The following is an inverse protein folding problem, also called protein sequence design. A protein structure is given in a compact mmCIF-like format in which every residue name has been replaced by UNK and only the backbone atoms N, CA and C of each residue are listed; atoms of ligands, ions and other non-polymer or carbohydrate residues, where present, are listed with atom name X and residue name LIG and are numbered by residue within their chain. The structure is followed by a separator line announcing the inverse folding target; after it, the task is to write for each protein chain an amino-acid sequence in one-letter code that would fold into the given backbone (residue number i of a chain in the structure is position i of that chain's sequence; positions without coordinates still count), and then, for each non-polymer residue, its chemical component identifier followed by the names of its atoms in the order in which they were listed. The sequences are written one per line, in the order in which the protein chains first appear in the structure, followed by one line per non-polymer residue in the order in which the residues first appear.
data_IF_783145245270
#
_entry.id   IF_783145245270
#
_cell.length_a   1.000
_cell.length_b   1.000
_cell.length_c   1.000
_cell.angle_alpha   90.00
_cell.angle_beta   90.00
_cell.angle_gamma   90.00
#
_symmetry.space_group_name_H-M   'P 1'
#
loop_
_entity.id
_entity.type
_entity.pdbx_description
1 polymer ?
#
# COMPACT_ATOMS: atom_id res chain seq x y z
N UNK A 1 7.92 23.01 -8.85
CA UNK A 1 8.60 22.21 -7.19
C UNK A 1 7.98 21.04 -7.05
N UNK A 2 9.34 19.98 -6.80
CA UNK A 2 9.12 18.93 -6.05
C UNK A 2 8.50 18.53 -4.77
N UNK A 3 7.18 18.05 -4.64
CA UNK A 3 6.74 17.72 -3.69
C UNK A 3 7.56 17.07 -2.68
N UNK A 4 7.63 17.41 -1.73
CA UNK A 4 8.89 16.80 -0.27
C UNK A 4 8.40 15.30 -0.44
N UNK A 5 9.24 14.43 -0.49
CA UNK A 5 8.78 12.92 -0.20
C UNK A 5 8.39 12.58 1.25
N UNK A 6 7.36 12.46 1.54
CA UNK A 6 6.63 12.17 2.94
C UNK A 6 7.41 11.02 3.08
N UNK A 7 8.36 10.95 4.80
CA UNK A 7 8.49 9.88 4.94
C UNK A 7 7.21 8.88 5.07
N UNK A 8 7.08 7.88 4.28
CA UNK A 8 6.28 6.76 4.66
C UNK A 8 7.03 5.37 5.10
N UNK A 9 6.55 5.30 6.17
CA UNK A 9 6.53 4.21 7.19
C UNK A 9 5.93 3.23 6.50
N UNK A 10 6.92 2.50 5.75
CA UNK A 10 7.29 1.28 4.58
C UNK A 10 6.36 0.06 5.54
N UNK A 11 7.15 0.05 6.68
CA UNK A 11 6.77 -1.56 7.50
C UNK A 11 5.41 -1.38 7.80
N UNK A 12 4.98 0.03 8.08
CA UNK A 12 2.90 0.22 8.58
C UNK A 12 2.47 -0.03 7.52
N UNK A 13 2.84 0.38 6.44
CA UNK A 13 2.15 -0.18 4.37
C UNK A 13 2.22 -1.56 4.62
N UNK A 14 2.94 -2.17 5.44
CA UNK A 14 3.45 -3.70 5.00
C UNK A 14 2.52 -4.53 6.06
N UNK A 15 2.59 -3.86 7.48
CA UNK A 15 1.35 -4.26 8.43
C UNK A 15 -0.03 -4.29 8.24
N UNK A 16 -0.18 -3.02 7.95
CA UNK A 16 -1.61 -2.92 7.30
C UNK A 16 -2.33 -4.01 5.98
N UNK A 17 -0.85 -4.28 5.10
CA UNK A 17 -1.21 -4.86 3.99
C UNK A 17 -1.46 -6.48 4.32
N UNK A 18 -0.53 -6.79 5.11
CA UNK A 18 -0.37 -8.08 5.46
C UNK A 18 -1.55 -8.17 6.08
N UNK A 19 -2.21 -7.29 7.51
CA UNK A 19 -3.32 -7.28 7.82
C UNK A 19 -4.84 -7.81 7.08
N UNK A 20 -4.79 -7.23 5.49
CA UNK A 20 -5.88 -7.69 4.63
C UNK A 20 -6.03 -6.41 4.52
N UNK A 21 -6.36 -4.89 4.73
CA UNK A 21 -6.42 -3.83 4.74
C UNK A 21 -6.14 -3.11 2.70
N UNK A 22 -7.29 -2.91 2.36
CA UNK A 22 -7.38 -2.45 0.81
C UNK A 22 -6.65 -1.43 0.61
N UNK A 23 -5.68 -1.23 -0.53
CA UNK A 23 -4.61 0.08 -0.81
C UNK A 23 -5.41 1.22 -0.53
N UNK A 24 -6.93 1.46 -0.71
CA UNK A 24 -7.61 2.62 -0.17
C UNK A 24 -7.50 2.77 1.36
N UNK A 25 -7.68 2.00 2.07
CA UNK A 25 -7.65 2.06 3.32
C UNK A 25 -6.69 2.55 3.59
N UNK A 26 -5.57 1.67 3.26
CA UNK A 26 -4.08 2.20 3.68
C UNK A 26 -3.72 3.80 3.12
N UNK A 27 -4.16 4.01 2.29
CA UNK A 27 -3.97 5.80 1.81
C UNK A 27 -4.46 6.77 3.02
N UNK A 28 -5.82 6.55 2.97
CA UNK A 28 -6.31 7.45 4.14
C UNK A 28 -5.93 6.89 5.55
N UNK A 29 -4.94 6.01 6.01
CA UNK A 29 -4.28 5.49 7.59
C UNK A 29 -3.16 6.28 7.24
N UNK A 30 -2.64 6.36 6.42
CA UNK A 30 -1.18 7.04 6.05
C UNK A 30 -0.93 8.37 4.90
N UNK A 31 -1.89 8.37 4.42
CA UNK A 31 -1.96 10.08 4.02
C UNK A 31 -1.12 9.88 2.97
N UNK A 32 -0.90 8.77 1.88
CA UNK A 32 -0.26 8.43 1.10
C UNK A 32 -0.92 7.61 -0.04
N UNK A 33 -0.77 8.28 -1.72
CA UNK A 33 -1.33 7.70 -2.80
C UNK A 33 -1.54 6.24 -2.85
N UNK A 34 -2.37 5.23 -3.04
CA UNK A 34 -2.08 3.93 -4.02
C UNK A 34 -1.09 3.66 -4.75
N UNK A 35 -0.80 4.51 -5.69
CA UNK A 35 0.14 4.54 -6.46
C UNK A 35 1.94 4.61 -5.99
N UNK A 36 1.76 5.12 -4.94
CA UNK A 36 2.82 5.43 -4.16
C UNK A 36 3.14 4.19 -3.10
N UNK A 37 2.22 4.05 -2.73
CA UNK A 37 2.29 2.44 -1.84
C UNK A 37 2.18 1.35 -2.64
N UNK A 38 2.00 0.81 -3.76
CA UNK A 38 2.53 -0.14 -4.46
C UNK A 38 3.93 0.28 -4.97
N UNK A 39 4.03 1.32 -5.54
CA UNK A 39 5.57 1.74 -6.15
C UNK A 39 6.39 1.31 -5.01
N UNK A 40 6.05 1.71 -3.56
CA UNK A 40 6.50 1.13 -2.66
C UNK A 40 7.03 -0.33 -2.31
N UNK A 41 5.81 -1.09 -2.04
CA UNK A 41 5.28 -2.43 -1.74
C UNK A 41 6.87 -3.32 -3.00
N UNK A 42 6.61 -3.02 -4.68
CA UNK A 42 7.58 -2.85 -5.43
C UNK A 42 8.61 -2.89 -5.01
N UNK A 43 9.38 -1.76 -5.02
CA UNK A 43 10.69 -1.24 -4.65
C UNK A 43 11.34 -2.76 -3.29
N UNK A 44 10.45 -2.75 -2.06
CA UNK A 44 10.47 -3.58 -1.34
C UNK A 44 9.99 -5.29 -1.81
N UNK A 45 10.16 -5.94 -3.03
CA UNK A 45 10.27 -6.77 -3.21
C UNK A 45 8.64 -7.66 -2.87
N UNK A 46 7.68 -7.17 -2.15
CA UNK A 46 6.77 -7.45 -1.76
C UNK A 46 5.60 -7.98 -3.33
N UNK A 47 5.01 -8.77 -3.41
CA UNK A 47 3.97 -9.61 -4.53
C UNK A 47 2.85 -8.31 -4.39
N UNK A 48 2.45 -7.43 -4.90
CA UNK A 48 1.14 -6.93 -5.34
C UNK A 48 0.36 -7.97 -5.39
N UNK A 49 -0.67 -7.84 -4.17
CA UNK A 49 -1.77 -8.58 -4.01
C UNK A 49 -2.52 -8.39 -5.53
N UNK A 50 -2.33 -9.11 -7.13
CA UNK A 50 -3.20 -8.97 -7.74
C UNK A 50 -4.59 -9.45 -7.24
N UNK A 51 -5.25 -8.04 -7.50
CA UNK A 51 -7.41 -8.51 -7.37
C UNK A 51 -7.45 -9.87 -7.67
N UNK A 52 -7.75 -10.33 -6.30
CA UNK A 52 -8.51 -11.69 -6.42
C UNK A 52 -10.38 -11.35 -6.64
N UNK A 53 -10.85 -11.74 -7.86
CA UNK A 53 -12.33 -10.90 -7.57
C UNK A 53 -12.91 -11.94 -6.22
N UNK A 54 -14.18 -11.11 -5.48
CA UNK A 54 -14.38 -11.41 -4.49
C UNK A 54 -15.48 -12.68 -4.96
N UNK A 55 -15.22 -13.85 -4.63
CA UNK A 55 -15.99 -14.96 -4.52
C UNK A 55 -15.67 -16.00 -4.14
N UNK A 56 -14.66 -16.20 -2.97
CA UNK A 56 -14.93 -17.42 -1.99
C UNK A 56 -15.31 -17.70 -0.89
N UNK A 57 -16.32 -18.29 -0.85
CA UNK A 57 -17.02 -18.62 0.44
C UNK A 57 -17.18 -19.96 0.58
#
# INVERSE_FOLDING_TARGET
MARPRKKVDLQKVIELYRAGYSTSKIEEMVGVSHDTILRRLKEAGHPIRRWRLPGEK
#
